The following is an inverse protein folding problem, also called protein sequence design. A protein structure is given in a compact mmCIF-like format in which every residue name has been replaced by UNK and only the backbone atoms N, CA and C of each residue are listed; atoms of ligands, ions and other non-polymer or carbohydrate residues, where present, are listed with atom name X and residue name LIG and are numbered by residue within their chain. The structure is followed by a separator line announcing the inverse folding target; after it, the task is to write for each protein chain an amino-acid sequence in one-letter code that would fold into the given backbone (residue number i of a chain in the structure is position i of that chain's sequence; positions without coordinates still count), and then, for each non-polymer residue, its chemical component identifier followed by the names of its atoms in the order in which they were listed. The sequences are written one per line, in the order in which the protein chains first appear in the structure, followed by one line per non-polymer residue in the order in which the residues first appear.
data_IF_186489930673
#
_entry.id   IF_186489930673
#
_cell.length_a   1.000
_cell.length_b   1.000
_cell.length_c   1.000
_cell.angle_alpha   90.00
_cell.angle_beta   90.00
_cell.angle_gamma   90.00
#
_symmetry.space_group_name_H-M   'P 1'
#
loop_
_entity.id
_entity.type
_entity.pdbx_description
1 polymer ?
#
# COMPACT_ATOMS: atom_id res chain seq x y z
N UNK A 1 25.17 -19.94 6.83
CA UNK A 1 24.51 -20.49 5.48
C UNK A 1 23.01 -20.94 5.73
N UNK A 2 21.92 -20.67 5.82
CA UNK A 2 21.04 -21.37 5.71
C UNK A 2 20.75 -22.19 4.77
N UNK A 3 20.37 -23.55 5.21
CA UNK A 3 20.14 -24.32 3.78
C UNK A 3 18.58 -24.15 3.31
N UNK A 4 18.45 -23.18 2.31
CA UNK A 4 17.20 -23.46 1.32
C UNK A 4 16.76 -24.28 1.09
N UNK A 5 15.63 -25.18 1.42
CA UNK A 5 15.22 -26.30 0.89
C UNK A 5 14.95 -26.00 -0.64
N UNK A 6 15.47 -27.20 -1.43
CA UNK A 6 15.57 -27.44 -2.71
C UNK A 6 14.01 -26.80 -3.43
N UNK A 7 14.33 -26.08 -4.41
CA UNK A 7 12.80 -25.31 -5.06
C UNK A 7 12.29 -26.66 -5.85
N UNK A 8 10.70 -26.61 -5.91
CA UNK A 8 9.97 -27.75 -6.31
C UNK A 8 9.56 -27.24 -7.57
N UNK A 9 9.77 -28.23 -8.63
CA UNK A 9 9.26 -28.02 -9.91
C UNK A 9 8.10 -29.28 -10.10
N UNK A 10 7.13 -28.65 -10.71
CA UNK A 10 5.74 -29.86 -11.17
C UNK A 10 6.17 -30.40 -12.74
N UNK A 11 6.28 -31.70 -12.91
CA UNK A 11 5.86 -32.01 -13.89
C UNK A 11 4.91 -32.90 -14.17
N UNK A 12 4.06 -32.48 -14.94
CA UNK A 12 2.76 -32.72 -15.45
C UNK A 12 2.68 -33.93 -16.51
N UNK A 13 2.84 -35.16 -16.51
CA UNK A 13 2.61 -35.98 -17.85
C UNK A 13 2.00 -37.70 -17.46
N UNK A 14 1.04 -38.20 -18.43
CA UNK A 14 0.72 -39.34 -18.21
C UNK A 14 1.58 -40.34 -18.70
N UNK A 15 2.90 -40.03 -19.56
CA UNK A 15 3.98 -40.59 -20.49
C UNK A 15 4.52 -41.15 -20.10
N UNK A 16 5.71 -42.39 -19.99
CA UNK A 16 6.32 -42.92 -18.89
C UNK A 16 7.84 -42.35 -19.47
N UNK A 17 8.08 -42.57 -21.28
CA UNK A 17 8.88 -41.66 -22.05
C UNK A 17 9.35 -40.39 -21.79
N UNK A 18 8.40 -39.64 -21.88
CA UNK A 18 8.56 -38.18 -21.71
C UNK A 18 9.17 -37.80 -20.24
N UNK A 19 8.04 -38.53 -19.14
CA UNK A 19 9.27 -37.89 -17.86
C UNK A 19 10.31 -38.40 -17.66
N UNK A 20 10.57 -39.71 -18.44
CA UNK A 20 11.97 -40.49 -17.96
C UNK A 20 13.73 -39.48 -18.61
N UNK A 21 12.75 -38.39 -19.52
CA UNK A 21 13.75 -37.73 -20.23
C UNK A 21 13.54 -36.19 -19.93
N UNK A 22 12.51 -35.32 -19.27
CA UNK A 22 12.44 -34.52 -18.85
C UNK A 22 12.78 -34.34 -17.51
N UNK A 23 13.02 -35.32 -16.64
CA UNK A 23 13.08 -35.24 -15.04
C UNK A 23 14.67 -35.33 -14.81
N UNK A 24 15.69 -35.46 -15.60
CA UNK A 24 16.84 -35.06 -15.57
C UNK A 24 17.42 -34.20 -15.56
N UNK A 25 16.34 -33.50 -17.05
CA UNK A 25 16.56 -32.06 -16.70
C UNK A 25 16.62 -30.92 -15.99
N UNK A 26 15.40 -31.04 -15.67
CA UNK A 26 14.59 -30.41 -14.25
C UNK A 26 15.68 -30.64 -12.75
N UNK A 27 16.09 -31.92 -13.19
CA UNK A 27 16.54 -32.05 -11.78
C UNK A 27 18.24 -30.72 -11.91
N UNK A 28 18.72 -31.03 -13.14
CA UNK A 28 19.89 -30.26 -13.31
C UNK A 28 19.97 -29.11 -12.94
N UNK A 29 19.03 -28.36 -12.61
CA UNK A 29 18.40 -26.89 -11.86
C UNK A 29 18.81 -27.43 -10.17
N UNK A 30 19.05 -27.92 -9.84
CA UNK A 30 19.09 -28.00 -8.62
C UNK A 30 17.65 -28.52 -8.06
N UNK A 31 16.64 -29.04 -8.37
CA UNK A 31 15.02 -28.70 -8.24
C UNK A 31 15.01 -30.28 -7.66
N UNK A 32 13.96 -29.99 -6.71
CA UNK A 32 12.57 -31.33 -6.04
C UNK A 32 12.22 -31.70 -7.45
N UNK A 33 11.89 -32.49 -8.17
CA UNK A 33 10.65 -32.61 -9.40
C UNK A 33 9.37 -33.26 -8.74
N UNK A 34 8.24 -33.15 -8.61
CA UNK A 34 7.18 -33.26 -8.44
C UNK A 34 6.10 -34.01 -9.68
N UNK A 35 6.29 -35.03 -9.82
CA UNK A 35 5.27 -35.91 -11.01
C UNK A 35 3.82 -36.13 -10.38
N UNK A 36 3.12 -35.52 -11.39
CA UNK A 36 2.00 -35.75 -11.42
C UNK A 36 1.44 -36.38 -12.96
N UNK A 37 0.09 -36.92 -12.76
CA UNK A 37 -0.18 -38.05 -13.87
C UNK A 37 -1.85 -37.31 -14.59
N UNK A 38 -2.17 -36.41 -13.81
CA UNK A 38 -3.40 -36.43 -14.48
C UNK A 38 -3.63 -34.75 -14.25
N UNK A 39 -4.75 -33.79 -15.02
CA UNK A 39 -4.90 -32.73 -15.05
C UNK A 39 -5.43 -32.19 -13.91
N UNK A 40 -6.32 -32.78 -12.79
CA UNK A 40 -6.85 -32.09 -11.38
C UNK A 40 -5.67 -32.53 -10.73
N UNK A 41 -4.64 -33.66 -10.39
CA UNK A 41 -3.54 -33.00 -9.89
C UNK A 41 -2.31 -32.14 -10.19
N UNK A 42 -2.60 -32.14 -11.00
CA UNK A 42 -1.48 -30.38 -11.96
C UNK A 42 -2.42 -29.62 -10.82
N UNK A 43 -3.66 -29.20 -11.12
CA UNK A 43 -4.01 -28.41 -10.51
C UNK A 43 -3.81 -27.86 -8.91
N UNK A 44 -4.02 -29.17 -8.60
CA UNK A 44 -4.46 -29.15 -7.06
C UNK A 44 -2.69 -28.68 -6.73
N UNK A 45 -1.67 -29.40 -7.15
CA UNK A 45 -0.48 -29.21 -6.84
C UNK A 45 -0.22 -27.59 -6.69
N UNK A 46 -0.70 -27.04 -7.94
CA UNK A 46 -0.39 -25.85 -8.46
C UNK A 46 -1.16 -24.21 -7.02
N UNK A 47 -2.32 -24.87 -6.84
CA UNK A 47 -2.66 -24.35 -5.47
C UNK A 47 -3.01 -24.73 -4.05
N UNK A 48 -1.28 -25.62 -4.05
CA UNK A 48 -1.15 -26.17 -2.60
C UNK A 48 -0.29 -24.93 -2.01
N UNK A 49 -0.18 -24.94 -1.04
CA UNK A 49 0.76 -23.68 0.02
C UNK A 49 2.23 -23.63 -0.61
N UNK A 50 2.44 -25.12 -1.00
CA UNK A 50 4.00 -25.45 -1.61
C UNK A 50 3.80 -25.43 -3.13
N UNK A 51 3.44 -24.51 -3.46
CA UNK A 51 3.14 -24.35 -4.83
C UNK A 51 4.73 -24.20 -5.27
N UNK A 52 4.64 -25.04 -6.64
CA UNK A 52 5.48 -25.17 -7.57
C UNK A 52 6.10 -23.66 -8.00
N UNK A 53 7.78 -23.77 -7.83
CA UNK A 53 8.24 -22.64 -8.97
C UNK A 53 8.55 -23.28 -10.72
N UNK A 54 8.03 -23.76 -10.58
CA UNK A 54 7.92 -24.18 -12.41
C UNK A 54 6.79 -25.10 -12.87
N UNK A 55 5.96 -25.13 -13.53
CA UNK A 55 4.79 -26.12 -13.65
C UNK A 55 5.31 -26.08 -15.50
N UNK A 56 5.60 -27.58 -16.04
CA UNK A 56 5.57 -28.13 -16.90
C UNK A 56 4.30 -29.39 -17.39
N UNK A 57 3.68 -28.65 -18.06
CA UNK A 57 2.28 -29.19 -17.96
C UNK A 57 2.45 -29.68 -19.82
N UNK A 58 1.93 -31.43 -19.69
CA UNK A 58 1.97 -32.23 -20.84
C UNK A 58 0.67 -31.87 -21.65
N UNK A 59 0.70 -31.41 -22.69
CA UNK A 59 -0.90 -30.97 -23.81
C UNK A 59 -1.83 -32.38 -23.44
N UNK A 60 -1.17 -33.51 -23.30
CA UNK A 60 -2.16 -34.59 -23.61
C UNK A 60 -2.29 -35.07 -22.16
N UNK A 61 -2.33 -34.31 -21.11
CA UNK A 61 -2.92 -34.58 -19.40
C UNK A 61 -4.48 -34.84 -19.64
N UNK A 62 -4.88 -36.27 -19.20
CA UNK A 62 -5.97 -36.37 -19.22
C UNK A 62 -6.67 -36.07 -17.85
N UNK A 63 -7.93 -35.65 -18.15
CA UNK A 63 -9.17 -35.57 -16.73
C UNK A 63 -9.78 -34.04 -17.55
N UNK A 64 -8.72 -32.38 -16.84
CA UNK A 64 -9.68 -31.37 -17.60
C UNK A 64 -8.78 -31.16 -19.09
N UNK A 65 -9.87 -30.49 -19.85
CA UNK A 65 -9.13 -29.91 -21.05
C UNK A 65 -8.07 -28.87 -20.73
N UNK A 66 -7.13 -28.82 -21.76
CA UNK A 66 -6.17 -27.96 -21.18
C UNK A 66 -6.03 -26.21 -20.76
N UNK A 67 -7.20 -25.93 -21.60
CA UNK A 67 -7.24 -24.61 -21.49
C UNK A 67 -8.12 -24.31 -20.25
N UNK A 68 -9.06 -25.29 -19.86
CA UNK A 68 -10.07 -24.99 -18.25
C UNK A 68 -8.62 -24.83 -17.33
N UNK A 69 -7.80 -26.07 -17.30
CA UNK A 69 -6.81 -26.06 -16.44
C UNK A 69 -5.77 -25.04 -16.62
N UNK A 70 -5.02 -23.91 -17.91
CA UNK A 70 -4.46 -23.19 -17.64
C UNK A 70 -5.22 -21.67 -17.35
N UNK A 71 -6.21 -21.80 -17.36
CA UNK A 71 -7.31 -20.72 -17.08
C UNK A 71 -7.53 -20.60 -15.48
N UNK A 72 -7.70 -22.02 -14.58
CA UNK A 72 -7.82 -22.16 -13.25
C UNK A 72 -6.60 -21.90 -12.85
N UNK A 73 -5.52 -22.14 -13.20
CA UNK A 73 -4.27 -22.11 -12.63
C UNK A 73 -3.73 -20.85 -12.63
N UNK A 74 -3.94 -19.71 -13.95
CA UNK A 74 -4.31 -18.46 -13.57
C UNK A 74 -4.71 -17.28 -12.77
N UNK A 75 -6.20 -17.93 -12.89
CA UNK A 75 -7.05 -17.47 -11.55
C UNK A 75 -6.90 -17.47 -10.55
N UNK A 76 -6.64 -18.75 -10.00
CA UNK A 76 -5.85 -19.23 -8.90
C UNK A 76 -4.78 -18.61 -7.87
N UNK A 77 -3.67 -18.12 -8.79
CA UNK A 77 -2.57 -18.12 -8.19
C UNK A 77 -2.36 -16.35 -7.62
N UNK A 78 -3.13 -15.73 -7.13
CA UNK A 78 -3.27 -14.75 -6.78
C UNK A 78 -2.34 -14.70 -5.35
N UNK A 79 -1.07 -14.27 -6.47
CA UNK A 79 0.23 -13.91 -5.08
C UNK A 79 1.22 -14.96 -5.32
N UNK A 80 0.91 -15.91 -5.70
CA UNK A 80 2.50 -17.18 -6.09
C UNK A 80 2.74 -17.16 -7.74
N UNK A 81 3.13 -16.24 -8.16
CA UNK A 81 3.31 -16.74 -9.71
C UNK A 81 4.37 -17.44 -9.86
N UNK A 82 4.68 -18.50 -10.80
CA UNK A 82 5.97 -19.03 -10.98
C UNK A 82 5.32 -19.48 -13.12
N UNK A 83 6.22 -19.69 -13.42
CA UNK A 83 5.95 -19.64 -15.10
C UNK A 83 5.41 -21.14 -15.46
N UNK A 84 4.44 -21.23 -16.22
CA UNK A 84 3.98 -22.61 -16.64
C UNK A 84 4.41 -22.51 -17.65
N UNK A 85 4.92 -23.91 -18.67
CA UNK A 85 5.59 -24.05 -19.64
C UNK A 85 4.93 -25.22 -20.59
N UNK A 86 4.27 -25.29 -21.41
CA UNK A 86 3.36 -26.46 -21.80
C UNK A 86 4.22 -27.14 -23.10
N UNK A 87 3.97 -28.87 -23.00
CA UNK A 87 4.56 -29.62 -24.16
C UNK A 87 3.63 -30.06 -24.58
N UNK A 88 4.01 -30.01 -25.87
CA UNK A 88 3.04 -30.06 -27.40
C UNK A 88 3.91 -30.79 -28.32
N UNK A 89 3.19 -31.58 -29.13
CA UNK A 89 3.61 -32.43 -30.55
C UNK A 89 3.33 -30.81 -31.57
N UNK A 90 3.10 -30.02 -31.59
CA UNK A 90 3.07 -29.11 -32.66
C UNK A 90 2.78 -27.97 -32.32
N UNK A 91 3.37 -26.93 -32.39
CA UNK A 91 2.87 -25.38 -32.59
C UNK A 91 1.48 -24.81 -33.26
N UNK A 92 0.34 -24.81 -32.50
CA UNK A 92 -0.80 -24.39 -33.50
C UNK A 92 -1.09 -23.10 -33.48
N UNK A 93 -1.86 -22.08 -33.91
CA UNK A 93 -2.30 -20.83 -33.40
C UNK A 93 -2.89 -20.43 -32.60
N UNK A 94 -3.60 -21.73 -31.96
CA UNK A 94 -4.16 -21.57 -30.52
C UNK A 94 -3.15 -21.58 -29.25
N UNK A 95 -1.78 -22.21 -29.66
CA UNK A 95 -0.86 -22.20 -28.47
C UNK A 95 -0.11 -20.97 -28.77
N UNK A 96 -0.08 -20.21 -30.10
CA UNK A 96 0.74 -19.03 -30.44
C UNK A 96 -0.20 -17.95 -29.66
N UNK A 97 -1.49 -17.84 -29.67
CA UNK A 97 -2.25 -17.21 -28.57
C UNK A 97 -2.01 -17.26 -27.04
N UNK A 98 -2.30 -17.93 -26.78
CA UNK A 98 -1.70 -18.64 -25.03
C UNK A 98 -0.30 -18.04 -24.70
N UNK A 99 0.67 -18.05 -25.31
CA UNK A 99 1.94 -17.09 -25.70
C UNK A 99 1.74 -15.48 -25.62
N UNK A 100 1.21 -15.48 -26.21
CA UNK A 100 0.77 -13.86 -26.52
C UNK A 100 -0.11 -13.06 -25.44
N UNK A 101 -1.39 -14.18 -24.83
CA UNK A 101 -2.23 -13.85 -23.79
C UNK A 101 -1.43 -14.03 -22.66
N UNK A 102 -0.26 -14.52 -22.47
CA UNK A 102 0.34 -14.96 -21.62
C UNK A 102 -0.21 -16.02 -20.17
N UNK A 103 -1.21 -16.55 -21.30
CA UNK A 103 -1.33 -18.27 -20.76
C UNK A 103 -0.35 -18.74 -19.89
N UNK A 104 0.15 -19.01 -20.82
CA UNK A 104 1.30 -20.08 -20.97
C UNK A 104 2.73 -18.78 -20.83
N UNK A 105 3.77 -19.24 -20.08
CA UNK A 105 5.38 -18.42 -20.56
C UNK A 105 5.75 -19.15 -21.92
N UNK A 106 5.99 -20.30 -21.80
CA UNK A 106 6.78 -21.02 -23.01
C UNK A 106 6.28 -22.36 -23.56
N UNK A 107 6.55 -22.55 -24.17
CA UNK A 107 6.22 -24.16 -24.99
C UNK A 107 7.57 -24.91 -25.51
N UNK A 108 7.38 -26.16 -25.07
CA UNK A 108 8.55 -27.19 -25.70
C UNK A 108 7.41 -28.30 -26.64
N UNK A 109 8.38 -28.13 -27.67
CA UNK A 109 8.09 -29.87 -28.33
C UNK A 109 8.88 -30.61 -27.78
N UNK A 110 7.99 -31.55 -28.06
CA UNK A 110 7.88 -33.30 -27.37
C UNK A 110 8.94 -34.03 -28.44
N UNK A 111 9.00 -33.49 -29.74
CA UNK A 111 10.24 -33.90 -30.47
C UNK A 111 11.76 -33.22 -30.21
N UNK A 112 12.14 -31.87 -29.40
CA UNK A 112 12.92 -31.61 -29.32
C UNK A 112 14.09 -32.34 -28.41
N UNK A 113 15.15 -31.86 -28.26
CA UNK A 113 16.39 -32.64 -27.67
C UNK A 113 16.33 -32.10 -26.01
N UNK A 114 17.49 -32.72 -25.04
CA UNK A 114 16.88 -32.16 -23.82
C UNK A 114 17.91 -30.97 -23.99
N UNK A 115 19.11 -30.45 -24.52
CA UNK A 115 19.39 -29.37 -24.38
C UNK A 115 18.57 -28.30 -25.04
N UNK A 116 18.09 -28.60 -25.45
CA UNK A 116 16.90 -27.22 -26.08
C UNK A 116 16.01 -26.98 -24.90
N UNK A 117 15.39 -28.62 -24.53
CA UNK A 117 14.23 -28.02 -23.61
C UNK A 117 15.18 -27.38 -22.14
N UNK A 118 16.32 -27.66 -21.96
CA UNK A 118 17.06 -27.26 -20.80
C UNK A 118 17.54 -25.36 -20.71
N UNK A 119 17.91 -25.10 -22.28
CA UNK A 119 18.03 -23.73 -22.54
C UNK A 119 16.26 -23.08 -22.70
N UNK A 120 15.47 -23.64 -22.82
CA UNK A 120 13.71 -23.17 -23.55
C UNK A 120 13.36 -22.78 -21.85
N UNK A 121 13.81 -23.81 -21.16
CA UNK A 121 13.13 -23.62 -19.76
C UNK A 121 13.68 -22.85 -18.70
N UNK A 122 14.83 -22.70 -19.02
CA UNK A 122 15.88 -21.58 -18.04
C UNK A 122 15.46 -20.08 -19.01
N UNK A 123 15.03 -20.11 -20.38
CA UNK A 123 14.55 -18.03 -20.89
C UNK A 123 13.56 -17.69 -19.82
N UNK A 124 12.18 -18.98 -20.10
CA UNK A 124 10.69 -19.08 -19.55
C UNK A 124 11.32 -18.69 -17.76
N UNK A 125 12.00 -19.47 -17.26
CA UNK A 125 12.09 -18.68 -16.09
C UNK A 125 12.78 -17.51 -15.87
N UNK A 126 13.78 -16.85 -16.66
CA UNK A 126 14.64 -15.68 -16.67
C UNK A 126 13.09 -15.06 -17.01
N UNK A 127 12.60 -15.50 -17.69
CA UNK A 127 12.00 -13.91 -18.59
C UNK A 127 10.36 -13.42 -17.37
N UNK A 128 10.57 -14.66 -16.54
CA UNK A 128 9.56 -14.70 -15.47
C UNK A 128 9.44 -13.89 -14.72
N UNK A 129 10.75 -14.27 -14.02
CA UNK A 129 11.19 -13.57 -12.84
C UNK A 129 11.80 -12.33 -13.42
N UNK A 130 12.37 -11.72 -14.61
CA UNK A 130 12.50 -10.36 -14.71
C UNK A 130 10.90 -9.46 -15.17
N UNK A 131 10.02 -10.25 -15.74
CA UNK A 131 8.85 -9.60 -15.84
C UNK A 131 8.28 -9.35 -13.76
N UNK A 132 8.54 -10.15 -12.93
CA UNK A 132 8.37 -10.18 -11.60
C UNK A 132 8.73 -8.98 -11.16
N UNK A 133 10.17 -9.00 -11.40
CA UNK A 133 11.24 -7.56 -10.70
C UNK A 133 10.20 -6.13 -11.47
N UNK A 134 10.34 -6.39 -12.57
CA UNK A 134 9.63 -4.78 -12.94
C UNK A 134 8.88 -4.82 -12.71
N UNK A 135 7.80 -5.63 -11.97
CA UNK A 135 6.42 -5.16 -11.89
C UNK A 135 6.31 -5.12 -10.54
N UNK A 136 7.20 -5.64 -9.38
CA UNK A 136 7.27 -4.79 -8.14
C UNK A 136 8.13 -3.70 -8.20
N UNK A 137 9.22 -3.58 -8.89
CA UNK A 137 9.51 -1.84 -9.26
C UNK A 137 8.95 -0.97 -9.69
N UNK A 138 7.61 -0.96 -10.88
CA UNK A 138 6.64 -0.41 -10.98
C UNK A 138 6.14 -0.05 -9.32
N UNK A 139 5.49 -1.14 -9.03
CA UNK A 139 4.65 -0.51 -7.64
C UNK A 139 5.02 -0.13 -6.25
N UNK A 140 6.85 -0.42 -6.20
CA UNK A 140 7.14 0.36 -5.19
C UNK A 140 7.34 1.93 -6.02
N UNK A 141 7.96 1.97 -6.86
CA UNK A 141 7.61 3.69 -7.62
C UNK A 141 6.57 4.13 -7.83
N UNK A 142 5.14 3.63 -7.82
CA UNK A 142 4.01 4.12 -7.72
C UNK A 142 3.74 4.38 -6.18
N UNK A 143 3.88 3.69 -5.40
CA UNK A 143 3.83 3.85 -3.99
C UNK A 143 4.68 5.10 -3.94
N UNK A 144 5.68 4.79 -3.98
CA UNK A 144 6.54 6.32 -3.35
C UNK A 144 5.85 7.19 -3.99
N UNK A 145 5.69 7.63 -5.20
CA UNK A 145 5.18 8.60 -6.18
C UNK A 145 3.93 9.31 -5.33
N UNK A 146 2.66 8.17 -4.57
CA UNK A 146 1.95 8.48 -3.45
C UNK A 146 2.10 9.23 -2.53
N UNK A 147 3.12 9.61 -1.75
CA UNK A 147 3.77 9.49 -0.68
C UNK A 147 4.35 11.03 -0.94
N UNK A 148 4.20 11.92 0.36
CA UNK A 148 4.93 13.46 -0.05
C UNK A 148 6.84 13.10 0.68
N UNK A 149 7.35 13.51 -0.06
CA UNK A 149 8.81 12.74 0.04
C UNK A 149 9.78 13.58 1.44
N UNK A 150 8.60 14.85 1.98
CA UNK A 150 9.44 15.38 3.61
C UNK A 150 8.95 14.28 4.62
N UNK A 151 7.23 14.06 4.54
CA UNK A 151 6.50 13.44 5.80
C UNK A 151 6.35 11.95 5.29
N UNK A 152 6.42 11.37 4.10
CA UNK A 152 5.78 10.25 4.10
C UNK A 152 4.26 10.21 4.45
N UNK A 153 3.73 11.21 4.07
CA UNK A 153 2.10 11.36 4.53
C UNK A 153 1.62 10.91 3.10
N UNK A 154 0.29 10.86 2.57
CA UNK A 154 -0.03 10.76 1.54
C UNK A 154 0.03 11.89 0.97
N UNK A 155 0.41 12.22 -0.45
CA UNK A 155 0.36 13.39 -1.20
C UNK A 155 -1.26 13.63 -1.65
N UNK A 156 -1.41 15.32 -2.15
CA UNK A 156 -2.69 15.95 -2.65
C UNK A 156 -3.18 14.79 -3.23
N UNK A 157 -3.08 14.19 -4.49
CA UNK A 157 -3.38 13.09 -5.42
C UNK A 157 -3.64 11.89 -4.57
N UNK A 158 -2.42 11.20 -3.95
CA UNK A 158 -3.10 9.89 -3.42
C UNK A 158 -4.08 10.20 -2.58
N UNK A 159 -4.04 11.24 -1.34
CA UNK A 159 -4.95 11.41 -0.75
C UNK A 159 -6.43 11.65 -1.10
N UNK A 160 -6.34 12.32 -2.19
CA UNK A 160 -8.10 12.63 -2.80
C UNK A 160 -8.72 11.13 -3.54
N UNK A 161 -7.63 10.56 -4.07
CA UNK A 161 -8.00 9.19 -4.48
C UNK A 161 -8.44 8.18 -3.37
N UNK A 162 -7.64 8.38 -2.50
CA UNK A 162 -8.20 7.30 -1.18
C UNK A 162 -9.44 8.17 -0.68
N UNK A 163 -9.32 9.44 -0.35
CA UNK A 163 -11.01 10.07 0.02
C UNK A 163 -12.28 9.62 -0.74
N UNK A 164 -11.76 9.12 -2.16
CA UNK A 164 -13.31 8.10 -2.81
C UNK A 164 -13.57 7.51 -2.79
N UNK A 165 -12.30 5.99 -2.16
CA UNK A 165 -12.93 5.21 -2.08
C UNK A 165 -13.30 4.70 -0.64
N UNK A 166 -13.07 5.62 0.33
CA UNK A 166 -13.29 5.73 1.97
C UNK A 166 -14.88 6.22 1.61
N UNK A 167 -15.11 6.86 1.25
CA UNK A 167 -16.45 7.98 0.79
C UNK A 167 -17.55 6.71 0.18
N UNK A 168 -16.85 6.01 -0.35
CA UNK A 168 -17.82 5.20 -1.20
C UNK A 168 -18.05 3.50 -0.21
N UNK A 169 -16.98 3.30 0.70
CA UNK A 169 -16.84 2.61 2.30
C UNK A 169 -18.24 3.30 2.77
N UNK A 170 -17.33 4.16 3.67
CA UNK A 170 -18.35 4.55 4.47
C UNK A 170 -20.24 4.76 4.16
N UNK A 171 -20.35 4.63 2.52
CA UNK A 171 -21.99 5.37 2.31
C UNK A 171 -22.36 3.55 2.20
N UNK A 172 -21.70 2.76 1.91
CA UNK A 172 -22.36 1.32 1.82
C UNK A 172 -22.62 1.14 3.44
N UNK A 173 -21.77 1.58 4.32
CA UNK A 173 -21.46 0.95 5.85
C UNK A 173 -22.68 2.18 6.17
N UNK A 174 -23.44 3.13 6.09
CA UNK A 174 -23.83 4.05 6.76
C UNK A 174 -23.19 4.64 8.00
N UNK A 175 -21.55 4.65 7.65
CA UNK A 175 -21.45 5.38 8.75
C UNK A 175 -20.68 6.92 8.27
N UNK A 176 -19.89 7.56 9.48
CA UNK A 176 -19.41 9.27 9.31
C UNK A 176 -17.93 8.74 8.94
N UNK A 177 -17.90 9.96 7.98
CA UNK A 177 -16.15 10.22 7.49
C UNK A 177 -16.25 11.74 8.69
N UNK A 178 -15.39 11.91 8.80
CA UNK A 178 -14.67 13.12 9.49
C UNK A 178 -13.62 13.57 8.62
N UNK A 179 -12.91 14.44 8.14
CA UNK A 179 -12.01 15.36 7.71
C UNK A 179 -11.44 16.34 9.07
N UNK A 180 -10.14 15.84 9.15
CA UNK A 180 -9.14 17.28 9.93
C UNK A 180 -8.38 17.92 9.38
N UNK A 181 -8.64 19.21 8.75
CA UNK A 181 -7.90 19.64 7.95
C UNK A 181 -6.72 20.35 8.79
N UNK A 182 -5.82 20.65 8.95
CA UNK A 182 -4.84 21.61 9.84
C UNK A 182 -3.88 22.18 9.42
N UNK A 183 -3.43 23.62 9.35
CA UNK A 183 -2.45 24.21 8.95
C UNK A 183 -1.26 24.80 10.38
N UNK A 184 -0.14 25.05 9.96
CA UNK A 184 0.70 25.28 10.84
C UNK A 184 1.49 26.51 10.58
N UNK A 185 0.93 27.19 12.18
CA UNK A 185 1.18 28.74 11.84
C UNK A 185 2.68 28.68 11.81
N UNK A 186 2.95 30.16 11.48
CA UNK A 186 4.57 30.27 11.50
C UNK A 186 5.96 29.75 10.92
N UNK A 187 5.52 28.33 10.17
CA UNK A 187 6.67 27.53 9.83
C UNK A 187 7.37 28.17 8.40
N UNK A 188 6.64 29.64 8.20
CA UNK A 188 7.74 29.83 7.13
C UNK A 188 8.69 31.04 7.50
N UNK A 189 8.02 31.83 8.36
CA UNK A 189 9.00 32.47 9.30
C UNK A 189 10.38 31.74 10.13
N UNK A 190 10.10 30.62 10.20
CA UNK A 190 11.44 29.85 10.61
C UNK A 190 11.90 28.90 9.71
N UNK A 191 11.34 29.11 8.31
CA UNK A 191 12.30 28.63 7.02
C UNK A 191 12.83 30.12 6.66
N UNK A 192 12.46 31.20 7.03
CA UNK A 192 13.25 32.22 6.33
C UNK A 192 14.36 32.94 7.10
N UNK A 193 14.45 32.37 8.71
CA UNK A 193 15.71 32.32 9.68
C UNK A 193 16.44 31.49 9.58
N UNK A 194 16.09 30.37 9.45
CA UNK A 194 17.16 28.93 9.92
C UNK A 194 17.26 27.64 8.78
N UNK A 195 16.42 28.34 7.26
CA UNK A 195 16.90 27.56 6.18
C UNK A 195 15.64 26.85 5.72
N UNK A 196 15.29 26.28 5.12
CA UNK A 196 14.14 24.50 4.28
C UNK A 196 14.70 23.67 4.80
N UNK A 197 15.95 23.22 5.56
CA UNK A 197 16.10 21.97 5.84
C UNK A 197 15.35 21.96 7.21
N UNK A 198 15.31 23.04 8.09
CA UNK A 198 14.78 22.73 9.61
C UNK A 198 13.19 22.83 9.52
N UNK A 199 13.01 23.39 8.33
CA UNK A 199 11.15 23.54 7.80
C UNK A 199 11.04 22.03 7.99
N UNK A 200 11.72 21.50 6.86
CA UNK A 200 11.47 19.77 6.54
C UNK A 200 11.65 18.75 7.84
N UNK A 201 12.41 19.21 8.52
CA UNK A 201 13.02 18.22 9.94
C UNK A 201 11.99 18.47 10.81
N UNK A 202 11.24 19.56 10.85
CA UNK A 202 9.86 20.20 11.95
C UNK A 202 8.79 18.94 11.33
N UNK A 203 8.32 19.37 9.70
CA UNK A 203 7.51 18.71 9.27
C UNK A 203 7.45 17.56 9.03
N UNK A 204 8.34 16.60 9.30
CA UNK A 204 8.75 14.93 9.25
C UNK A 204 8.37 14.87 10.79
N UNK A 205 8.82 15.46 11.72
CA UNK A 205 8.82 14.68 13.16
C UNK A 205 7.43 15.37 13.69
N UNK A 206 6.75 16.30 13.34
CA UNK A 206 5.16 16.55 13.20
C UNK A 206 4.64 15.30 12.81
N UNK A 207 4.80 15.11 11.43
CA UNK A 207 4.10 14.22 10.78
C UNK A 207 4.77 12.64 11.71
N UNK A 208 5.48 12.20 11.80
CA UNK A 208 5.64 11.29 12.89
C UNK A 208 4.76 11.36 14.33
N UNK A 209 4.56 12.31 14.82
CA UNK A 209 3.63 12.47 15.73
C UNK A 209 2.44 12.09 15.90
N UNK A 210 1.57 12.86 14.54
CA UNK A 210 0.15 12.71 14.55
C UNK A 210 0.21 11.28 14.08
N UNK A 211 0.82 10.82 13.24
CA UNK A 211 0.53 9.19 13.34
C UNK A 211 0.58 8.44 14.07
N UNK A 212 1.22 8.84 15.35
CA UNK A 212 1.43 7.85 16.34
C UNK A 212 -0.29 8.10 17.12
N UNK A 213 -0.81 8.90 16.88
CA UNK A 213 -2.00 9.28 17.41
C UNK A 213 -3.67 8.52 15.94
N UNK A 214 -3.14 8.05 15.06
CA UNK A 214 -4.12 7.06 14.17
C UNK A 214 -3.96 6.47 14.20
N UNK A 215 -5.19 5.44 13.95
CA UNK A 215 -5.43 4.35 14.33
C UNK A 215 -4.73 3.31 12.42
N UNK A 216 -4.99 2.21 12.61
CA UNK A 216 -4.46 1.60 11.14
C UNK A 216 -5.14 2.15 10.07
N UNK A 217 -6.50 2.55 10.21
CA UNK A 217 -7.38 2.86 8.95
C UNK A 217 -7.42 4.55 8.75
N UNK A 218 -7.01 5.06 9.59
CA UNK A 218 -6.55 6.90 9.70
C UNK A 218 -5.87 6.78 8.46
N UNK A 219 -6.34 8.52 7.51
CA UNK A 219 -5.02 8.27 6.37
C UNK A 219 -4.36 9.88 7.11
N UNK A 220 -3.23 10.44 7.05
CA UNK A 220 -2.54 11.39 6.77
C UNK A 220 -2.09 11.47 5.61
N UNK A 221 -2.87 12.67 5.23
CA UNK A 221 -1.95 13.56 3.77
C UNK A 221 -1.16 14.72 4.08
N UNK A 222 -0.40 14.98 3.43
CA UNK A 222 -0.12 16.56 2.98
C UNK A 222 -0.23 16.77 2.11
N UNK A 223 -1.78 17.65 1.36
CA UNK A 223 -1.99 18.50 0.40
C UNK A 223 -1.00 19.75 -0.09
N UNK A 224 -0.56 20.53 1.15
CA UNK A 224 0.10 21.77 0.82
C UNK A 224 1.62 21.90 1.27
N UNK A 225 2.39 22.19 1.55
CA UNK A 225 3.21 22.77 2.26
C UNK A 225 3.41 22.58 3.93
N UNK A 226 2.63 23.68 4.69
CA UNK A 226 2.24 23.69 5.71
C UNK A 226 0.90 22.99 6.12
N UNK A 227 0.51 22.29 4.97
CA UNK A 227 -1.30 21.60 5.41
C UNK A 227 -1.12 20.38 5.36
N UNK A 228 -1.59 20.23 6.62
CA UNK A 228 -2.03 18.49 6.56
C UNK A 228 -3.68 18.34 6.70
N UNK A 229 -4.16 17.00 6.18
CA UNK A 229 -5.01 16.34 6.40
C UNK A 229 -5.22 15.26 6.87
N UNK A 230 -5.86 14.62 7.57
CA UNK A 230 -6.30 13.53 8.77
C UNK A 230 -8.18 13.21 7.95
N UNK A 231 -8.40 11.76 7.49
CA UNK A 231 -9.24 11.48 7.54
C UNK A 231 -9.76 10.24 8.62
N UNK A 232 -11.23 10.21 9.34
CA UNK A 232 -10.88 9.71 9.95
C UNK A 232 -12.96 8.72 9.46
N UNK A 233 -11.87 7.20 9.03
CA UNK A 233 -13.42 6.53 8.62
C UNK A 233 -14.17 6.29 9.99
N UNK A 234 -15.08 5.93 9.74
CA UNK A 234 -16.52 6.21 11.13
C UNK A 234 -16.33 6.46 12.23
N UNK A 235 -15.91 7.94 11.73
CA UNK A 235 -15.57 8.40 13.20
C UNK A 235 -16.98 9.98 13.03
N UNK A 236 -17.47 9.58 14.50
CA UNK A 236 -18.54 10.75 14.34
C UNK A 236 -17.64 12.12 14.45
N UNK A 237 -18.79 13.29 14.55
CA UNK A 237 -17.99 14.47 14.62
C UNK A 237 -17.45 14.77 16.26
N UNK A 238 -18.15 14.32 17.47
CA UNK A 238 -17.73 15.03 18.37
C UNK A 238 -16.22 13.97 18.63
N UNK A 239 -16.00 13.00 18.41
CA UNK A 239 -15.17 12.35 18.24
C UNK A 239 -13.12 13.08 17.42
N UNK A 240 -14.37 13.43 16.20
CA UNK A 240 -12.92 14.14 15.52
C UNK A 240 -12.74 15.49 16.00
N UNK A 241 -13.54 16.48 16.99
CA UNK A 241 -13.34 17.68 17.93
C UNK A 241 -12.44 17.20 18.46
N UNK A 242 -12.77 16.28 19.75
CA UNK A 242 -11.74 15.62 20.53
C UNK A 242 -10.37 15.47 20.05
N UNK A 243 -10.02 14.50 18.50
CA UNK A 243 -9.11 14.46 18.06
C UNK A 243 -8.30 15.62 17.70
N UNK A 244 -8.80 16.47 17.36
CA UNK A 244 -7.96 17.81 17.20
C UNK A 244 -7.62 18.63 18.67
N UNK A 245 -8.67 18.56 19.89
CA UNK A 245 -8.12 19.00 20.59
C UNK A 245 -6.79 17.96 21.21
N UNK A 246 -6.98 16.88 21.23
CA UNK A 246 -5.54 15.87 21.89
C UNK A 246 -4.98 16.08 20.77
N UNK A 247 -4.88 16.59 19.88
CA UNK A 247 -3.45 16.77 18.43
C UNK A 247 -3.19 18.24 18.92
N UNK A 248 -3.90 19.23 19.48
CA UNK A 248 -3.55 20.76 19.96
C UNK A 248 -2.20 20.45 21.19
N UNK A 249 -2.75 19.18 22.27
CA UNK A 249 -2.49 19.17 23.75
C UNK A 249 -1.64 18.42 23.53
N UNK A 250 -1.19 17.45 22.68
CA UNK A 250 -0.26 15.58 22.70
C UNK A 250 0.98 16.68 21.72
N UNK A 251 0.68 17.24 20.46
CA UNK A 251 1.32 16.99 19.43
C UNK A 251 1.97 18.48 19.82
N UNK A 252 1.60 19.69 19.55
CA UNK A 252 1.73 20.62 19.59
C UNK A 252 2.32 21.49 21.37
N UNK A 253 1.37 21.19 21.66
CA UNK A 253 2.13 21.56 23.27
C UNK A 253 3.63 21.35 23.66
N UNK A 254 4.19 20.21 23.47
CA UNK A 254 5.07 19.83 23.52
C UNK A 254 6.55 20.17 22.56
N UNK A 255 7.65 20.69 23.42
CA UNK A 255 8.32 21.84 21.85
C UNK A 255 9.06 20.25 21.12
N UNK A 256 9.54 20.83 19.78
CA UNK A 256 10.48 20.42 19.02
C UNK A 256 11.81 20.54 19.33
N UNK A 257 12.17 19.50 19.86
CA UNK A 257 13.95 19.82 19.91
C UNK A 257 14.79 19.38 18.70
N UNK A 258 15.52 20.49 18.04
CA UNK A 258 16.49 20.39 16.81
C UNK A 258 17.87 20.92 16.88
N UNK A 259 18.61 20.33 17.45
CA UNK A 259 19.78 20.64 18.09
C UNK A 259 19.68 20.77 19.49
N UNK A 260 20.07 22.43 19.67
CA UNK A 260 20.15 22.71 21.21
C UNK A 260 18.49 23.74 21.29
N UNK A 261 18.18 23.58 20.27
CA UNK A 261 16.79 24.97 19.90
C UNK A 261 15.63 23.79 20.65
N UNK A 262 14.36 24.27 21.08
CA UNK A 262 13.15 23.84 21.35
C UNK A 262 12.57 25.03 20.65
N UNK A 263 11.75 24.53 19.61
CA UNK A 263 10.77 24.90 18.98
C UNK A 263 8.89 24.83 19.07
N UNK A 264 8.59 25.67 19.57
CA UNK A 264 7.02 25.78 19.84
C UNK A 264 5.94 25.78 18.20
N UNK A 265 5.58 25.22 17.80
CA UNK A 265 4.57 25.25 16.93
C UNK A 265 3.09 25.12 17.31
N UNK A 266 2.54 26.11 16.20
CA UNK A 266 0.96 26.02 16.69
C UNK A 266 0.38 25.99 15.36
N UNK A 267 -1.01 25.51 15.69
CA UNK A 267 -2.19 24.58 14.50
C UNK A 267 -3.05 25.86 14.58
N UNK A 268 -3.55 25.75 13.68
CA UNK A 268 -5.20 25.97 13.79
C UNK A 268 -5.90 24.61 12.82
N UNK A 269 -7.30 24.43 13.25
CA UNK A 269 -8.27 23.20 12.55
C UNK A 269 -9.33 23.55 12.24
N UNK A 270 -9.88 22.88 10.41
CA UNK A 270 -10.87 22.96 10.13
C UNK A 270 -11.74 21.46 10.30
N UNK A 271 -13.00 21.11 10.58
CA UNK A 271 -13.30 20.16 10.92
C UNK A 271 -14.77 20.06 10.25
N UNK A 272 -14.67 18.90 8.75
CA UNK A 272 -16.07 18.64 8.23
C UNK A 272 -16.60 17.27 8.59
N UNK A 273 -17.50 16.72 8.30
CA UNK A 273 -18.30 15.51 8.56
C UNK A 273 -18.95 15.36 7.15
N UNK A 274 -19.04 13.67 7.01
CA UNK A 274 -20.10 13.54 5.85
C UNK A 274 -20.22 12.02 5.78
N UNK A 275 -21.67 11.52 5.32
CA UNK A 275 -22.03 10.25 5.27
C UNK A 275 -22.78 10.47 4.03
N UNK A 276 -21.44 10.13 3.37
CA UNK A 276 -21.22 9.94 2.11
C UNK A 276 -21.36 10.53 0.84
N UNK A 277 -21.36 11.64 1.01
CA UNK A 277 -21.45 13.33 0.25
C UNK A 277 -19.62 13.27 -0.57
N UNK A 278 -19.86 13.29 -1.28
CA UNK A 278 -18.43 13.74 -2.38
C UNK A 278 -17.47 14.41 -1.53
N UNK A 279 -16.10 13.68 -1.29
CA UNK A 279 -14.74 14.24 -0.67
C UNK A 279 -14.54 15.28 -1.34
N UNK A 280 -14.82 15.75 -2.01
CA UNK A 280 -14.12 17.11 -2.96
C UNK A 280 -15.81 18.47 -2.28
N UNK A 281 -16.73 18.25 -1.58
CA UNK A 281 -17.62 19.04 -1.52
C UNK A 281 -16.99 19.29 0.64
N UNK A 282 -17.04 18.36 1.04
CA UNK A 282 -16.41 17.96 2.53
C UNK A 282 -14.89 18.27 2.49
N UNK A 283 -14.07 18.25 1.46
CA UNK A 283 -12.80 19.02 2.16
C UNK A 283 -12.90 20.55 1.56
N UNK A 284 -13.80 20.95 0.78
CA UNK A 284 -14.44 22.55 0.65
C UNK A 284 -14.52 23.06 2.22
N UNK A 285 -15.68 22.21 2.76
CA UNK A 285 -16.05 22.74 4.15
C UNK A 285 -15.08 22.59 5.35
N UNK A 286 -14.06 21.58 5.11
CA UNK A 286 -13.04 21.55 6.03
C UNK A 286 -11.96 22.50 5.94
N UNK A 287 -11.61 23.05 4.64
CA UNK A 287 -11.11 24.46 3.90
C UNK A 287 -11.59 25.62 4.56
N UNK A 288 -13.35 25.84 4.14
CA UNK A 288 -13.64 27.12 4.99
C UNK A 288 -13.54 27.12 6.48
N UNK A 289 -13.94 25.33 7.49
CA UNK A 289 -13.94 25.80 8.71
C UNK A 289 -12.37 26.40 9.18
N UNK A 290 -10.97 25.93 8.69
CA UNK A 290 -9.80 26.30 8.37
C UNK A 290 -9.97 27.35 8.56
N UNK A 291 -10.39 28.51 7.22
CA UNK A 291 -10.29 29.88 6.77
C UNK A 291 -10.83 30.28 8.16
N UNK A 292 -11.82 29.80 8.77
CA UNK A 292 -12.26 30.89 10.13
C UNK A 292 -11.71 30.23 11.06
N UNK A 293 -10.60 29.47 11.21
CA UNK A 293 -9.88 28.81 12.56
C UNK A 293 -8.97 30.14 12.52
N UNK A 294 -8.11 30.25 11.31
CA UNK A 294 -6.81 30.79 10.91
C UNK A 294 -7.32 32.68 11.62
N UNK A 295 -8.42 33.08 11.03
CA UNK A 295 -8.83 34.10 11.07
C UNK A 295 -9.03 35.03 12.95
N UNK A 296 -9.65 33.49 14.05
CA UNK A 296 -10.01 33.77 15.11
C UNK A 296 -8.59 33.95 15.96
N UNK A 297 -7.46 33.13 15.56
CA UNK A 297 -6.56 33.23 15.85
C UNK A 297 -5.49 31.51 15.97
N UNK A 298 -4.20 31.41 16.47
CA UNK A 298 -3.44 30.20 17.09
C UNK A 298 -4.34 29.75 17.49
N UNK A 299 -3.76 28.50 17.80
CA UNK A 299 -4.50 26.76 18.19
C UNK A 299 -6.33 26.93 18.33
N UNK A 300 -6.62 27.68 17.16
CA UNK A 300 -8.52 27.48 17.27
C UNK A 300 -8.65 26.39 16.45
N UNK A 301 -9.82 25.64 16.62
CA UNK A 301 -10.54 24.80 16.32
C UNK A 301 -12.17 24.65 15.73
N UNK A 302 -12.22 24.95 14.39
CA UNK A 302 -13.91 25.11 13.89
C UNK A 302 -14.12 23.80 13.30
N UNK A 303 -15.28 23.51 13.31
CA UNK A 303 -15.93 22.37 12.72
C UNK A 303 -17.32 23.43 11.61
N UNK A 304 -17.56 23.13 10.31
CA UNK A 304 -18.45 23.61 9.24
C UNK A 304 -19.55 23.09 9.53
N UNK A 305 -20.62 24.25 9.47
CA UNK A 305 -21.78 24.01 10.14
C UNK A 305 -21.99 24.77 11.55
N UNK A 306 -20.72 24.65 11.92
CA UNK A 306 -21.36 25.53 13.58
C UNK A 306 -21.14 26.80 13.65
N UNK A 307 -22.32 27.13 14.05
CA UNK A 307 -22.57 29.42 14.33
C UNK A 307 -21.54 29.66 15.32
N UNK A 308 -21.29 28.56 16.20
CA UNK A 308 -20.72 29.34 17.88
C UNK A 308 -19.34 29.43 17.11
N UNK A 309 -18.59 30.51 18.35
CA UNK A 309 -17.75 30.72 18.55
C UNK A 309 -16.65 29.82 18.49
N UNK A 310 -14.95 30.27 18.58
CA UNK A 310 -14.21 28.79 18.17
C UNK A 310 -14.16 28.12 19.04
N UNK A 311 -14.04 26.67 19.11
CA UNK A 311 -14.10 25.71 20.34
C UNK A 311 -12.44 26.48 20.86
N UNK A 312 -12.21 27.46 21.39
CA UNK A 312 -10.98 27.19 22.55
C UNK A 312 -10.83 26.32 22.97
N UNK A 313 -9.24 25.72 23.02
CA UNK A 313 -8.88 24.82 23.52
C UNK A 313 -9.27 24.90 25.38
N UNK A 314 -9.86 24.25 26.52
CA UNK A 314 -10.66 24.92 27.65
C UNK A 314 -9.21 24.94 28.02
N UNK A 315 -9.49 26.77 28.48
CA UNK A 315 -8.43 26.92 29.09
C UNK A 315 -7.32 26.14 30.06
N UNK A 316 -6.29 26.99 29.57
CA UNK A 316 -4.56 26.56 29.92
C UNK A 316 -4.89 26.76 31.69
N UNK A 317 -5.00 25.98 32.14
CA UNK A 317 -4.83 26.40 33.80
C UNK A 317 -3.37 26.56 33.83
N UNK A 318 -2.68 28.14 33.73
CA UNK A 318 -1.76 28.36 34.04
C UNK A 318 -1.00 27.34 35.85
N UNK A 319 0.15 27.28 35.19
CA UNK A 319 0.44 26.94 36.62
C UNK A 319 0.36 28.12 37.65
N UNK A 320 0.21 28.07 38.65
CA UNK A 320 -0.11 28.64 39.49
C UNK A 320 1.44 29.17 39.87
N UNK A 321 1.43 30.40 40.12
CA UNK A 321 2.97 31.05 39.93
C UNK A 321 2.87 31.29 41.73
N UNK A 322 4.00 30.00 42.01
CA UNK A 322 4.52 29.74 43.15
C UNK A 322 5.40 30.82 43.63
N UNK A 323 4.67 31.94 43.88
CA UNK A 323 5.01 33.38 44.68
C UNK A 323 4.28 33.88 45.56
N UNK A 324 4.43 32.94 46.73
CA UNK A 324 4.00 33.45 47.95
C UNK A 324 4.48 32.25 49.05
N UNK A 325 5.60 31.90 49.35
CA UNK A 325 5.69 31.00 50.60
C UNK A 325 7.14 31.70 50.94
N UNK A 326 7.43 32.91 51.14
CA UNK A 326 8.81 33.36 51.71
C UNK A 326 8.27 34.32 52.74
N UNK A 327 7.97 33.85 54.01
CA UNK A 327 7.75 34.56 55.59
C UNK A 327 7.11 34.36 56.42
N UNK A 328 7.90 33.21 57.32
CA UNK A 328 7.77 33.14 58.69
C UNK A 328 8.49 31.77 58.99
#
# INVERSE_FOLDING_TARGET
MGNAEPPVYLLASHEPSLRAALEPVLASFGAKVKVVLSAQAALEAMKSADAPKLALLDAHLPGLEMSHLLDQARLSVKGQSFPIVSILDTLTDAWVERLRTGVVDDVLLRSADASFWKVRIELAMRAHWQARQLDALRDEAAEKSRRDAVTGAYNREAMLSLLFRETDRVQRLKSPLCLVLFYIDDLRHWGSRQGVTLCDELRLRLAARVKRQLRSYDLLGRPGEDLFLVALPGCPTENAIHFAERLLLETFNSPFRLGNEAIRLTACFGIASSLGRSPVVVLREAEEALKRAREAGPESIYFFGDEAAPLAPAAYLSPASNDELAVC
#
